data_IF_747970138703
#
_entry.id   IF_747970138703
#
_cell.length_a   1.000
_cell.length_b   1.000
_cell.length_c   1.000
_cell.angle_alpha   90.00
_cell.angle_beta   90.00
_cell.angle_gamma   90.00
#
_symmetry.space_group_name_H-M   'P 1'
#
loop_
_entity.id
_entity.type
_entity.pdbx_description
1 polymer ?
#
# COMPACT_ATOMS: atom_id res chain seq x y z
N UNK A 1 -15.72 -4.07 -20.03
CA UNK A 1 -14.96 -3.41 -19.56
C UNK A 1 -15.48 -1.96 -18.71
N UNK A 2 -14.98 -2.01 -17.57
CA UNK A 2 -15.52 -0.34 -16.99
C UNK A 2 -15.52 0.37 -17.82
N UNK A 3 -16.38 1.55 -18.51
CA UNK A 3 -16.94 2.46 -19.02
C UNK A 3 -15.86 3.42 -18.34
N UNK A 4 -15.34 3.88 -17.20
CA UNK A 4 -14.73 4.55 -16.51
C UNK A 4 -13.60 4.59 -16.41
N UNK A 5 -12.73 2.83 -16.57
CA UNK A 5 -11.41 2.55 -16.88
C UNK A 5 -10.70 2.90 -17.77
N UNK A 6 -9.57 3.33 -17.97
CA UNK A 6 -8.56 3.12 -18.86
C UNK A 6 -7.17 2.21 -18.15
N UNK A 7 -6.63 1.59 -19.26
CA UNK A 7 -5.59 0.72 -18.82
C UNK A 7 -4.76 1.34 -19.75
N UNK A 8 -3.53 1.39 -19.05
CA UNK A 8 -2.16 1.60 -20.45
C UNK A 8 -1.25 0.89 -21.60
N UNK A 9 -1.38 1.46 -22.29
CA UNK A 9 -1.62 0.12 -23.61
C UNK A 9 0.10 -0.46 -23.21
N UNK A 10 0.45 -1.00 -22.59
CA UNK A 10 1.90 -1.56 -21.59
C UNK A 10 1.03 -3.08 -20.76
N UNK A 11 0.05 -1.83 -19.67
CA UNK A 11 -0.27 -2.86 -18.52
C UNK A 11 -1.12 -3.73 -19.58
N UNK A 12 -2.12 -3.36 -20.47
CA UNK A 12 -3.04 -3.92 -20.97
C UNK A 12 -2.47 -5.34 -22.03
N UNK A 13 -1.48 -4.81 -22.49
CA UNK A 13 -0.78 -6.20 -23.50
C UNK A 13 -0.28 -7.36 -22.42
N UNK A 14 0.40 -6.68 -21.14
CA UNK A 14 0.83 -7.57 -20.18
C UNK A 14 -0.06 -8.22 -19.73
N UNK A 15 -1.12 -8.23 -19.73
CA UNK A 15 -2.04 -8.98 -18.92
C UNK A 15 -3.44 -9.40 -20.41
N UNK A 16 -3.11 -9.30 -21.23
CA UNK A 16 -3.90 -9.43 -22.83
C UNK A 16 -2.86 -10.92 -22.63
N UNK A 17 -1.39 -11.09 -22.68
CA UNK A 17 -0.40 -11.85 -22.70
C UNK A 17 0.19 -12.95 -21.92
N UNK A 18 -0.79 -12.74 -20.60
CA UNK A 18 -0.74 -13.83 -19.28
C UNK A 18 0.75 -12.95 -18.12
N UNK A 19 1.60 -11.84 -18.25
CA UNK A 19 2.66 -11.50 -18.28
C UNK A 19 2.04 -11.11 -16.43
N UNK A 20 3.17 -11.00 -15.99
CA UNK A 20 3.20 -10.47 -14.75
C UNK A 20 2.89 -9.20 -14.43
N UNK A 21 2.00 -8.36 -13.46
CA UNK A 21 1.62 -7.27 -13.72
C UNK A 21 1.54 -6.96 -12.12
N UNK A 22 2.25 -5.57 -11.58
CA UNK A 22 2.01 -5.37 -10.33
C UNK A 22 1.56 -4.03 -9.94
N UNK A 23 0.09 -3.78 -9.53
CA UNK A 23 -0.11 -1.97 -9.18
C UNK A 23 0.07 -1.73 -8.06
N UNK A 24 0.44 -0.47 -8.51
CA UNK A 24 1.54 0.83 -7.20
C UNK A 24 -0.09 1.93 -6.66
N UNK A 25 0.53 2.10 -5.45
CA UNK A 25 -0.71 3.53 -4.84
C UNK A 25 -0.17 4.68 -5.62
N UNK A 26 -0.93 5.96 -5.42
CA UNK A 26 -0.37 6.99 -5.84
C UNK A 26 -0.62 7.85 -4.35
N UNK A 27 -1.20 7.56 -3.47
CA UNK A 27 -1.20 8.56 -2.01
C UNK A 27 0.13 8.89 -1.61
N UNK A 28 1.34 7.88 -2.09
CA UNK A 28 2.56 8.31 -1.94
C UNK A 28 3.26 8.98 -2.67
N UNK A 29 2.58 9.50 -3.86
CA UNK A 29 3.08 10.42 -4.68
C UNK A 29 2.66 11.49 -4.22
N UNK A 30 1.16 12.18 -3.77
CA UNK A 30 0.54 12.90 -3.86
C UNK A 30 0.20 13.74 -2.24
N UNK A 31 0.64 12.62 -1.03
CA UNK A 31 0.48 12.73 0.00
C UNK A 31 1.29 12.36 1.02
N UNK A 32 2.55 11.50 0.45
CA UNK A 32 3.64 10.28 0.82
C UNK A 32 4.83 11.40 1.33
N UNK A 33 5.34 12.32 0.66
CA UNK A 33 6.71 12.80 0.32
C UNK A 33 6.42 14.34 -0.55
N UNK A 34 7.43 15.21 0.03
CA UNK A 34 7.21 16.43 -0.62
C UNK A 34 8.12 16.20 -2.40
N UNK A 35 7.53 17.08 -3.30
CA UNK A 35 8.05 17.20 -4.28
C UNK A 35 9.69 17.30 -4.69
N UNK A 36 10.52 17.36 -5.31
CA UNK A 36 10.48 16.15 -6.35
C UNK A 36 10.63 15.08 -6.13
N UNK A 37 10.86 14.27 -4.55
CA UNK A 37 11.08 13.27 -4.07
C UNK A 37 10.26 11.90 -4.28
N UNK A 38 8.90 12.60 -4.13
CA UNK A 38 7.98 11.97 -4.24
C UNK A 38 8.06 10.65 -5.89
N UNK A 39 8.07 12.10 -6.90
CA UNK A 39 8.30 11.64 -8.40
C UNK A 39 9.46 10.30 -8.28
N UNK A 40 10.61 11.32 -8.26
CA UNK A 40 11.65 10.08 -8.21
C UNK A 40 11.42 8.62 -7.02
N UNK A 41 10.73 8.60 -6.08
CA UNK A 41 10.52 7.67 -5.94
C UNK A 41 9.56 6.72 -6.44
N UNK A 42 7.95 7.05 -6.62
CA UNK A 42 7.44 6.63 -7.32
C UNK A 42 8.02 6.11 -9.02
N UNK A 43 8.97 6.71 -10.00
CA UNK A 43 9.89 6.00 -10.81
C UNK A 43 10.80 4.93 -10.50
N UNK A 44 11.72 5.40 -9.25
CA UNK A 44 12.58 4.31 -8.70
C UNK A 44 11.45 2.87 -8.60
N UNK A 45 10.70 3.08 -7.40
CA UNK A 45 9.41 1.88 -7.79
C UNK A 45 9.05 1.03 -8.89
N UNK A 46 8.76 1.74 -9.54
CA UNK A 46 8.31 1.26 -10.89
C UNK A 46 9.39 0.57 -11.80
N UNK A 47 10.66 1.34 -11.68
CA UNK A 47 11.76 0.48 -12.50
C UNK A 47 12.48 -0.81 -11.49
N UNK A 48 12.29 -0.95 -10.27
CA UNK A 48 12.22 -2.12 -9.43
C UNK A 48 11.82 -3.32 -9.97
N UNK A 49 9.89 -2.82 -9.81
CA UNK A 49 8.98 -4.02 -10.56
C UNK A 49 9.85 -4.28 -11.98
N UNK A 50 10.20 -3.51 -12.88
CA UNK A 50 10.76 -3.80 -14.16
C UNK A 50 12.05 -4.70 -14.06
N UNK A 51 12.54 -4.40 -13.33
CA UNK A 51 14.01 -4.98 -12.96
C UNK A 51 14.04 -6.42 -12.30
N UNK A 52 12.65 -6.73 -11.62
CA UNK A 52 11.86 -8.09 -11.39
C UNK A 52 11.30 -8.95 -12.21
N UNK A 53 10.96 -8.51 -13.11
CA UNK A 53 10.50 -8.98 -14.36
C UNK A 53 9.00 -8.70 -14.85
N UNK A 54 8.60 -8.26 -14.09
CA UNK A 54 6.94 -8.04 -13.86
C UNK A 54 6.63 -6.01 -14.34
N UNK A 55 5.72 -5.92 -15.20
CA UNK A 55 5.13 -4.89 -15.47
C UNK A 55 4.59 -3.68 -14.55
N UNK A 56 5.03 -2.97 -14.41
CA UNK A 56 4.44 -1.89 -13.37
C UNK A 56 3.48 -0.99 -13.70
N UNK A 57 2.03 -0.83 -12.69
CA UNK A 57 0.79 0.08 -13.35
C UNK A 57 0.18 0.84 -12.26
N UNK A 58 1.20 1.95 -11.72
CA UNK A 58 0.67 2.79 -10.76
C UNK A 58 -0.64 3.99 -11.16
N UNK A 59 -1.73 3.45 -9.99
CA UNK A 59 -3.19 3.77 -10.40
C UNK A 59 -3.82 4.84 -9.41
N UNK A 60 -4.36 6.02 -10.15
CA UNK A 60 -5.18 7.01 -9.82
C UNK A 60 -6.48 6.96 -10.38
N UNK A 61 -7.06 8.17 -10.10
CA UNK A 61 -8.08 8.76 -10.70
C UNK A 61 -7.67 10.25 -11.43
N UNK A 62 -7.65 10.52 -12.44
CA UNK A 62 -7.22 11.63 -13.57
C UNK A 62 -8.52 12.01 -14.43
N UNK A 63 -9.17 13.78 -13.75
CA UNK A 63 -10.18 13.61 -14.83
C UNK A 63 -11.61 12.86 -14.25
N UNK A 64 -11.67 12.09 -13.39
CA UNK A 64 -12.76 11.32 -12.82
C UNK A 64 -12.69 10.14 -13.55
N UNK A 65 -11.16 9.67 -14.54
CA UNK A 65 -10.74 8.42 -15.04
C UNK A 65 -10.36 7.71 -13.82
N UNK A 66 -10.82 6.21 -14.27
CA UNK A 66 -9.67 5.26 -13.30
C UNK A 66 -8.52 4.83 -13.85
N UNK A 67 -7.78 5.19 -13.98
CA UNK A 67 -6.21 4.79 -14.49
C UNK A 67 -5.42 3.85 -13.76
N UNK A 68 -5.24 2.43 -14.75
CA UNK A 68 -4.02 1.73 -14.27
C UNK A 68 -2.92 1.72 -15.11
N UNK A 69 -1.77 2.02 -14.82
CA UNK A 69 -0.88 2.14 -15.28
C UNK A 69 -0.77 3.83 -15.84
N UNK A 70 0.42 4.83 -14.72
CA UNK A 70 -0.12 6.22 -15.29
C UNK A 70 1.44 6.44 -16.50
N UNK A 71 1.14 7.23 -17.42
CA UNK A 71 2.33 8.14 -18.09
C UNK A 71 3.44 8.78 -16.82
N UNK A 72 4.65 8.88 -17.45
CA UNK A 72 5.25 9.30 -16.55
C UNK A 72 4.83 11.31 -16.28
N UNK A 73 4.33 11.90 -17.05
CA UNK A 73 3.40 12.97 -17.62
C UNK A 73 2.40 13.23 -16.55
N UNK A 74 1.83 12.03 -16.38
CA UNK A 74 0.82 11.66 -15.12
C UNK A 74 1.16 11.81 -13.58
N UNK A 75 2.50 10.92 -13.87
CA UNK A 75 3.11 10.56 -12.38
C UNK A 75 3.94 11.94 -11.81
N UNK A 76 4.26 12.84 -13.14
CA UNK A 76 4.69 14.64 -12.38
C UNK A 76 3.90 14.89 -12.01
N UNK A 77 2.64 15.45 -12.69
CA UNK A 77 1.96 15.90 -12.21
C UNK A 77 0.82 15.61 -11.14
N UNK A 78 0.50 14.58 -10.45
CA UNK A 78 0.33 14.34 -9.17
C UNK A 78 0.92 14.22 -8.42
N UNK A 79 2.61 14.15 -8.76
CA UNK A 79 3.73 14.50 -7.84
C UNK A 79 3.85 16.38 -7.37
N UNK A 80 3.50 17.21 -8.81
CA UNK A 80 3.64 18.32 -8.36
C UNK A 80 2.39 19.05 -7.75
N UNK A 81 1.12 18.55 -8.04
CA UNK A 81 -0.31 18.66 -7.41
C UNK A 81 -0.21 18.75 -6.06
N UNK A 82 0.51 17.43 -5.52
CA UNK A 82 0.51 17.17 -4.03
C UNK A 82 -0.85 17.05 -3.36
N UNK A 83 -1.27 17.88 -2.15
CA UNK A 83 -2.05 17.55 -1.51
C UNK A 83 -3.57 18.51 -1.88
N UNK A 84 -3.18 19.01 -3.33
CA UNK A 84 -4.40 19.66 -3.90
C UNK A 84 -5.33 18.46 -4.64
N UNK A 85 -4.36 17.14 -4.70
CA UNK A 85 -5.12 15.93 -5.35
C UNK A 85 -6.13 15.41 -4.01
N UNK A 86 -7.18 15.30 -4.24
CA UNK A 86 -7.93 14.28 -3.23
C UNK A 86 -7.13 12.87 -3.02
N UNK A 87 -7.21 12.92 -1.57
CA UNK A 87 -7.04 11.51 -1.56
C UNK A 87 -7.92 10.33 -1.43
N UNK A 88 -7.73 9.44 -2.22
CA UNK A 88 -9.28 8.60 -2.41
C UNK A 88 -9.48 7.34 -1.79
N UNK A 89 -10.26 7.40 -1.03
CA UNK A 89 -10.77 6.22 -0.65
C UNK A 89 -12.49 5.63 -1.27
N UNK A 90 -12.39 4.53 -0.81
CA UNK A 90 -13.84 3.42 -1.72
C UNK A 90 -14.91 4.96 -1.83
N UNK A 91 -15.46 5.14 -0.48
CA UNK A 91 -16.71 6.35 -0.88
C UNK A 91 -16.16 7.62 -1.47
N UNK A 92 -15.15 8.07 -2.22
CA UNK A 92 -14.83 9.21 -2.58
C UNK A 92 -14.88 8.77 -4.50
N UNK A 93 -14.65 7.68 -4.64
CA UNK A 93 -14.61 7.23 -6.26
C UNK A 93 -15.83 7.74 -6.78
N UNK A 94 -16.94 7.44 -6.38
CA UNK A 94 -18.25 7.92 -6.85
C UNK A 94 -18.28 9.10 -7.21
N UNK A 95 -17.98 10.02 -6.76
CA UNK A 95 -18.00 11.61 -6.41
C UNK A 95 -16.69 12.18 -7.62
N UNK A 96 -15.42 11.40 -7.34
CA UNK A 96 -14.07 11.78 -8.18
C UNK A 96 -14.76 11.54 -9.83
N UNK A 97 -15.52 10.37 -10.13
CA UNK A 97 -16.20 9.81 -11.29
C UNK A 97 -17.17 10.80 -11.96
N UNK A 98 -17.94 11.33 -10.99
CA UNK A 98 -18.65 12.29 -11.52
C UNK A 98 -18.61 13.82 -11.70
N UNK A 99 -17.51 14.12 -11.17
CA UNK A 99 -17.32 15.88 -10.93
C UNK A 99 -15.74 15.63 -11.98
N UNK A 100 -15.51 14.68 -12.38
CA UNK A 100 -14.76 14.71 -13.32
C UNK A 100 -12.76 15.22 -12.84
N UNK A 101 -12.72 14.94 -11.43
CA UNK A 101 -12.07 15.45 -10.31
C UNK A 101 -10.77 14.12 -10.69
N UNK A 102 -9.82 15.19 -10.21
CA UNK A 102 -8.57 14.12 -9.66
C UNK A 102 -8.17 13.18 -8.40
N UNK A 103 -7.75 12.01 -8.11
CA UNK A 103 -7.71 10.77 -6.78
C UNK A 103 -6.40 10.92 -6.82
N UNK A 104 -5.62 10.83 -5.83
CA UNK A 104 -4.33 10.05 -5.46
C UNK A 104 -4.88 8.66 -4.87
N UNK A 105 -4.72 7.66 -5.33
CA UNK A 105 -5.34 5.79 -4.56
C UNK A 105 -4.40 5.82 -3.23
N UNK A 106 -5.81 5.64 -2.35
CA UNK A 106 -5.16 4.57 -0.96
C UNK A 106 -4.77 3.33 -1.47
N UNK A 107 -4.32 2.08 -0.81
CA UNK A 107 -4.64 0.91 -0.37
C UNK A 107 -5.86 0.56 -0.80
N UNK A 108 -6.83 0.86 -0.89
CA UNK A 108 -8.28 0.30 -0.90
C UNK A 108 -8.86 1.10 -2.39
N UNK A 109 -8.24 1.94 -3.14
CA UNK A 109 -8.90 2.41 -4.25
C UNK A 109 -7.90 2.38 -5.27
N UNK A 110 -6.89 1.71 -5.05
CA UNK A 110 -5.91 1.04 -5.76
C UNK A 110 -5.89 -0.49 -5.77
N UNK A 111 -6.34 -1.30 -4.52
CA UNK A 111 -7.32 -2.99 -5.02
C UNK A 111 -8.20 -3.00 -5.83
N UNK A 112 -9.31 -2.10 -5.98
CA UNK A 112 -10.30 -1.45 -6.44
C UNK A 112 -9.93 -1.43 -7.98
N UNK A 113 -9.22 -0.53 -8.19
CA UNK A 113 -8.86 -0.36 -9.78
C UNK A 113 -8.26 -1.42 -10.19
N UNK A 114 -7.28 -2.07 -9.54
CA UNK A 114 -6.29 -3.22 -9.84
C UNK A 114 -7.15 -4.40 -10.41
N UNK A 115 -8.35 -4.74 -9.08
CA UNK A 115 -9.16 -5.82 -9.54
C UNK A 115 -9.87 -5.78 -10.69
N UNK A 116 -10.28 -4.22 -10.98
CA UNK A 116 -10.75 -3.89 -12.51
C UNK A 116 -10.33 -3.92 -13.51
N UNK A 117 -8.85 -4.15 -13.34
CA UNK A 117 -8.36 -3.82 -14.25
C UNK A 117 -7.89 -5.45 -14.60
N UNK A 118 -8.19 -6.19 -13.87
CA UNK A 118 -7.32 -7.77 -14.02
C UNK A 118 -5.92 -7.91 -13.08
N UNK A 119 -5.49 -7.14 -12.09
CA UNK A 119 -3.98 -7.09 -12.04
C UNK A 119 -3.98 -7.88 -10.27
N UNK A 120 -3.26 -8.78 -9.90
CA UNK A 120 -3.55 -9.94 -8.81
C UNK A 120 -2.63 -8.98 -7.84
N UNK A 121 -1.68 -8.48 -8.17
CA UNK A 121 -0.95 -8.23 -7.09
C UNK A 121 -0.63 -6.69 -7.12
N UNK A 122 -0.34 -6.97 -5.52
CA UNK A 122 -0.34 -4.76 -5.62
C UNK A 122 1.04 -4.68 -4.31
N UNK A 123 1.94 -4.03 -4.92
CA UNK A 123 2.93 -3.26 -4.01
C UNK A 123 2.81 -2.13 -3.20
N UNK A 124 2.94 -1.80 -2.05
CA UNK A 124 2.85 -0.44 -1.15
C UNK A 124 3.51 -0.66 0.32
N UNK A 125 4.23 0.28 0.64
CA UNK A 125 4.99 0.60 2.12
C UNK A 125 4.34 -0.26 3.17
N UNK A 126 2.90 0.37 3.27
CA UNK A 126 1.98 -0.03 4.19
C UNK A 126 0.78 0.09 3.89
N UNK A 127 -0.09 -0.78 5.02
CA UNK A 127 -1.61 -0.80 4.78
C UNK A 127 -2.01 0.33 6.02
N UNK A 128 -3.14 0.95 6.02
CA UNK A 128 -4.29 1.74 6.99
C UNK A 128 -4.30 0.40 7.99
N UNK A 129 -5.02 0.67 8.90
CA UNK A 129 -5.72 -0.32 10.46
C UNK A 129 -6.21 0.28 11.75
N UNK A 130 -6.51 -0.23 12.08
CA UNK A 130 -6.79 0.43 13.19
C UNK A 130 -6.19 1.42 13.90
N UNK A 131 -6.58 2.67 14.11
CA UNK A 131 -5.80 3.78 14.84
C UNK A 131 -5.73 3.53 16.41
N UNK A 132 -4.65 4.12 17.09
CA UNK A 132 -4.93 4.10 18.77
C UNK A 132 -5.83 4.98 18.79
N UNK A 133 -6.82 4.34 20.11
CA UNK A 133 -7.74 5.00 20.48
C UNK A 133 -9.19 4.75 19.79
N UNK A 134 -8.84 3.23 18.63
CA UNK A 134 -10.16 3.38 18.05
C UNK A 134 -11.62 2.67 18.93
N UNK A 135 -11.44 2.08 20.10
CA UNK A 135 -12.45 1.53 20.81
C UNK A 135 -13.55 2.63 21.37
N UNK A 136 -12.85 4.46 21.20
CA UNK A 136 -13.64 5.62 21.25
C UNK A 136 -14.36 5.84 20.08
N UNK A 137 -12.96 6.59 19.34
CA UNK A 137 -13.03 6.89 17.79
C UNK A 137 -14.25 6.55 16.83
N UNK A 138 -13.91 4.71 16.93
CA UNK A 138 -13.98 4.23 15.71
C UNK A 138 -13.07 4.43 14.59
N UNK A 139 -11.76 4.89 14.60
CA UNK A 139 -11.15 5.30 13.67
C UNK A 139 -10.22 4.15 12.98
N UNK A 140 -11.53 3.10 12.05
CA UNK A 140 -10.50 2.15 11.35
C UNK A 140 -10.42 2.70 9.93
N UNK A 141 -9.69 2.35 9.09
CA UNK A 141 -9.37 2.50 7.89
C UNK A 141 -9.80 1.48 6.91
N UNK A 142 -10.27 1.88 5.75
CA UNK A 142 -11.17 1.60 4.87
C UNK A 142 -10.19 0.24 4.26
N UNK A 143 -9.02 -0.19 4.42
CA UNK A 143 -8.29 -0.88 3.33
C UNK A 143 -8.30 -2.03 4.39
N UNK A 144 -8.63 -2.21 5.52
CA UNK A 144 -9.32 -3.72 6.15
C UNK A 144 -9.85 -3.64 5.53
N UNK A 145 -11.18 -3.27 5.30
CA UNK A 145 -12.79 -4.05 4.47
C UNK A 145 -12.26 -4.08 3.27
N UNK A 146 -11.66 -3.26 2.68
CA UNK A 146 -11.07 -3.58 0.97
C UNK A 146 -10.25 -4.73 0.67
N UNK A 147 -9.61 -5.58 1.85
CA UNK A 147 -8.63 -6.34 1.90
C UNK A 147 -9.53 -7.79 1.78
N UNK A 148 -10.79 -7.72 3.30
CA UNK A 148 -11.90 -8.72 2.95
C UNK A 148 -12.35 -9.12 1.68
N UNK A 149 -12.66 -7.95 1.27
CA UNK A 149 -13.55 -8.84 -0.53
C UNK A 149 -13.17 -8.25 -1.64
N UNK A 150 -12.29 -7.67 -1.77
CA UNK A 150 -11.48 -7.69 -3.20
C UNK A 150 -10.03 -8.37 -3.35
N UNK A 151 -10.04 -9.37 -4.38
CA UNK A 151 -9.12 -10.36 -4.75
C UNK A 151 -7.77 -10.03 -5.16
N UNK A 152 -6.85 -9.75 -4.47
CA UNK A 152 -5.61 -8.58 -4.72
C UNK A 152 -4.64 -9.40 -3.92
N UNK A 153 -4.00 -9.53 -3.82
CA UNK A 153 -2.61 -9.86 -3.02
C UNK A 153 -1.90 -8.83 -2.77
N UNK A 154 -2.06 -8.19 -1.69
CA UNK A 154 -0.85 -7.02 -1.42
C UNK A 154 0.21 -7.29 -0.35
N UNK A 155 1.69 -6.72 -1.17
CA UNK A 155 2.55 -7.03 -0.27
C UNK A 155 3.09 -5.60 0.14
N UNK A 156 3.68 -5.79 1.13
CA UNK A 156 3.81 -3.85 2.52
C UNK A 156 4.42 -4.69 3.28
N UNK A 157 4.89 -3.82 4.53
CA UNK A 157 5.97 -3.70 5.31
C UNK A 157 5.01 -3.74 6.62
N UNK A 158 3.74 -4.34 6.50
CA UNK A 158 2.73 -4.81 8.11
C UNK A 158 1.73 -3.63 7.54
N UNK A 159 0.99 -2.94 8.56
CA UNK A 159 0.50 -1.95 8.98
C UNK A 159 1.63 -1.06 9.40
N UNK A 160 1.05 0.08 9.18
CA UNK A 160 1.82 1.60 9.92
C UNK A 160 2.43 1.57 11.15
N UNK A 161 2.89 1.90 11.29
CA UNK A 161 3.83 1.62 12.87
C UNK A 161 2.70 3.05 13.70
N UNK A 162 2.15 3.73 13.68
CA UNK A 162 1.36 4.97 14.15
C UNK A 162 0.15 4.21 14.61
N UNK A 163 -0.10 3.01 13.53
CA UNK A 163 -1.72 2.35 14.22
C UNK A 163 -1.30 1.52 15.20
N UNK A 164 -2.40 1.17 15.87
CA UNK A 164 -2.91 -0.32 16.92
C UNK A 164 -2.36 -1.59 15.99
N UNK A 165 -1.41 -2.11 15.97
CA UNK A 165 -1.17 -3.81 15.32
C UNK A 165 -1.76 -4.73 15.66
N UNK A 166 -2.14 -4.91 16.91
CA UNK A 166 -2.86 -5.61 17.81
C UNK A 166 -4.45 -5.77 17.59
N UNK A 167 -4.72 -4.50 17.48
CA UNK A 167 -6.50 -4.22 16.89
C UNK A 167 -6.80 -4.44 15.75
N UNK A 168 -5.49 -4.16 14.70
CA UNK A 168 -5.06 -4.68 13.17
C UNK A 168 -5.66 -5.86 13.24
N UNK A 169 -4.54 -6.88 13.41
CA UNK A 169 -4.60 -8.51 13.62
C UNK A 169 -5.80 -8.33 13.80
N UNK A 170 -6.08 -8.42 14.56
CA UNK A 170 -7.86 -8.91 15.33
C UNK A 170 -8.91 -8.31 14.28
N UNK A 171 -8.96 -7.76 13.71
CA UNK A 171 -9.83 -7.06 12.88
C UNK A 171 -9.67 -8.13 11.55
N UNK A 172 -8.60 -7.82 10.80
CA UNK A 172 -7.97 -9.18 9.89
C UNK A 172 -8.70 -10.75 10.13
N UNK A 173 -8.46 -10.79 11.24
CA UNK A 173 -8.50 -12.38 11.68
C UNK A 173 -9.85 -12.58 11.50
N UNK A 174 -10.98 -11.52 12.13
CA UNK A 174 -12.23 -11.26 12.12
C UNK A 174 -13.05 -11.51 10.61
N UNK A 175 -12.09 -10.87 9.48
CA UNK A 175 -12.88 -10.74 8.33
C UNK A 175 -12.17 -11.38 7.55
N UNK A 176 -11.54 -12.73 8.22
CA UNK A 176 -10.75 -13.98 7.22
C UNK A 176 -9.87 -13.59 6.22
N UNK A 177 -9.25 -12.60 6.59
CA UNK A 177 -7.82 -11.60 5.62
C UNK A 177 -6.94 -12.57 6.47
N UNK A 178 -5.83 -13.60 5.16
CA UNK A 178 -4.80 -14.39 6.20
C UNK A 178 -3.55 -13.05 5.93
N UNK A 179 -2.99 -13.45 7.21
CA UNK A 179 -1.70 -11.57 7.05
C UNK A 179 -0.37 -13.31 7.23
N UNK A 180 0.58 -13.01 5.60
CA UNK A 180 1.07 -13.82 5.03
C UNK A 180 2.80 -13.27 5.74
N UNK A 181 3.76 -13.81 6.50
CA UNK A 181 4.81 -13.53 6.71
C UNK A 181 6.11 -13.60 5.53
N UNK A 182 6.83 -12.79 4.71
CA UNK A 182 7.58 -13.32 3.87
C UNK A 182 9.02 -13.78 4.58
N UNK A 183 9.36 -14.55 4.80
CA UNK A 183 10.57 -14.54 5.34
C UNK A 183 10.85 -14.64 6.52
N UNK A 184 9.61 -14.07 7.87
CA UNK A 184 9.36 -14.03 8.89
C UNK A 184 8.31 -14.31 9.70
N UNK A 185 8.93 -14.87 11.15
CA UNK A 185 7.37 -15.50 11.86
C UNK A 185 6.68 -14.80 12.74
N UNK A 186 7.28 -13.27 12.78
CA UNK A 186 6.41 -12.18 13.33
C UNK A 186 5.94 -10.74 12.11
N UNK A 187 4.84 -10.08 12.60
CA UNK A 187 4.34 -9.11 11.71
C UNK A 187 5.61 -7.89 11.61
N UNK A 188 6.06 -7.19 10.96
CA UNK A 188 6.99 -5.89 10.71
C UNK A 188 6.24 -4.92 10.93
N UNK A 189 6.80 -4.41 11.64
CA UNK A 189 5.98 -2.93 12.38
C UNK A 189 6.53 -1.54 11.38
N UNK A 190 6.46 -1.75 10.46
CA UNK A 190 6.62 -0.81 9.04
C UNK A 190 8.58 -0.18 9.36
N UNK A 191 8.74 0.58 10.12
CA UNK A 191 10.45 0.90 10.23
C UNK A 191 11.25 -0.17 11.23
N UNK A 192 10.45 -1.11 11.76
CA UNK A 192 11.16 -1.87 12.37
C UNK A 192 10.58 -2.99 12.10
N UNK A 193 11.53 -4.14 11.69
CA UNK A 193 11.52 -5.58 11.60
C UNK A 193 10.54 -6.10 12.28
N UNK A 194 10.18 -6.08 13.88
CA UNK A 194 9.66 -6.62 14.76
C UNK A 194 8.56 -5.60 15.47
N UNK A 195 7.45 -6.28 15.53
CA UNK A 195 6.18 -6.17 16.76
C UNK A 195 5.90 -6.42 17.77
N UNK A 196 6.47 -7.74 17.92
CA UNK A 196 5.48 -8.71 18.96
C UNK A 196 4.85 -9.65 18.76
N UNK A 197 3.88 -9.35 17.53
CA UNK A 197 2.88 -10.05 17.06
C UNK A 197 3.11 -11.17 15.88
N UNK A 198 2.54 -11.98 16.22
CA UNK A 198 2.95 -13.32 15.01
C UNK A 198 2.21 -13.14 14.00
N UNK A 199 2.63 -13.86 12.82
CA UNK A 199 1.65 -14.00 11.26
C UNK A 199 1.17 -15.26 11.70
N UNK A 200 -0.33 -15.09 10.70
CA UNK A 200 -0.24 -16.78 10.54
C UNK A 200 0.00 -17.66 9.46
N UNK A 201 1.12 -17.19 8.82
CA UNK A 201 1.66 -18.34 8.41
C UNK A 201 3.08 -17.66 7.88
N UNK A 202 3.76 -17.95 7.80
CA UNK A 202 5.64 -17.70 7.26
C UNK A 202 5.81 -18.65 5.76
N UNK A 203 6.26 -17.70 4.91
CA UNK A 203 6.67 -18.43 3.62
C UNK A 203 7.93 -17.59 3.35
N UNK A 204 9.20 -18.51 2.51
CA UNK A 204 10.44 -17.96 2.32
C UNK A 204 10.43 -18.05 0.62
N UNK A 205 9.32 -18.50 0.08
CA UNK A 205 9.50 -18.43 -1.79
C UNK A 205 8.70 -17.24 -2.73
N UNK A 206 8.78 -16.71 -3.22
CA UNK A 206 7.24 -16.28 -4.22
C UNK A 206 6.45 -17.21 -4.89
N UNK A 207 7.07 -18.35 -5.26
CA UNK A 207 6.30 -19.51 -5.40
C UNK A 207 5.35 -20.18 -4.45
N UNK A 208 5.39 -20.18 -3.36
CA UNK A 208 4.66 -20.62 -2.23
C UNK A 208 3.72 -19.00 -1.95
N UNK A 209 4.09 -18.23 -2.33
CA UNK A 209 2.55 -17.24 -2.00
C UNK A 209 1.50 -17.26 -3.40
N UNK A 210 2.27 -17.46 -4.41
CA UNK A 210 1.37 -17.81 -5.86
C UNK A 210 0.89 -18.97 -5.28
N UNK A 211 1.38 -20.37 -4.56
CA UNK A 211 0.75 -21.41 -4.70
C UNK A 211 -0.70 -20.83 -3.86
N UNK A 212 -0.07 -20.31 -2.51
CA UNK A 212 -1.36 -20.24 -1.86
C UNK A 212 -2.45 -19.38 -2.11
N UNK A 213 -2.29 -18.20 -2.79
CA UNK A 213 -2.95 -17.17 -3.59
C UNK A 213 -4.16 -18.01 -4.59
N UNK A 214 -3.22 -18.91 -5.44
CA UNK A 214 -4.32 -20.03 -6.17
C UNK A 214 -5.38 -20.54 -5.90
N UNK A 215 -4.17 -21.18 -4.66
CA UNK A 215 -5.64 -21.77 -3.73
C UNK A 215 -6.83 -21.10 -3.27
N UNK A 216 -6.48 -20.10 -2.59
CA UNK A 216 -7.33 -18.87 -2.22
C UNK A 216 -9.02 -18.51 -3.39
N UNK A 217 -7.97 -18.48 -4.21
CA UNK A 217 -8.80 -18.27 -5.90
C UNK A 217 -9.61 -19.31 -6.14
N UNK A 218 -8.73 -20.35 -6.13
CA UNK A 218 -9.39 -22.02 -6.54
C UNK A 218 -11.12 -21.94 -5.41
N UNK A 219 -10.52 -21.74 -4.32
CA UNK A 219 -11.95 -22.12 -3.09
C UNK A 219 -13.05 -20.97 -3.21
N UNK A 220 -12.80 -19.44 -4.25
CA UNK A 220 -13.96 -18.98 -4.58
C UNK A 220 -13.97 -17.82 -3.29
N UNK A 221 -12.95 -17.53 -2.63
CA UNK A 221 -12.48 -16.36 -1.63
C UNK A 221 -12.76 -14.90 -2.68
N UNK A 222 -13.16 -14.24 -1.92
CA UNK A 222 -13.93 -13.20 -2.11
C UNK A 222 -12.75 -12.15 -2.10
N UNK A 223 -12.20 -12.40 -0.64
CA UNK A 223 -11.14 -11.34 -0.13
C UNK A 223 -9.74 -11.44 -1.15
N UNK A 224 -9.01 -10.27 -0.70
CA UNK A 224 -7.11 -10.50 -1.13
C UNK A 224 -6.47 -11.34 0.25
N UNK A 225 -5.07 -10.99 0.06
CA UNK A 225 -3.86 -11.81 1.18
C UNK A 225 -3.24 -10.56 1.47
N UNK A 226 -2.65 -10.81 2.70
CA UNK A 226 -2.14 -9.43 3.22
C UNK A 226 -0.49 -10.53 3.29
N UNK A 227 0.02 -9.65 2.66
CA UNK A 227 2.19 -10.24 2.50
C UNK A 227 2.69 -9.17 3.29
N UNK A 228 3.13 -9.60 4.39
CA UNK A 228 4.43 -9.10 5.10
C UNK A 228 5.53 -9.30 5.06
N UNK A 229 6.21 -8.24 4.24
CA UNK A 229 8.06 -8.37 4.05
C UNK A 229 8.63 -7.31 4.84
N UNK A 230 9.36 -7.52 5.68
CA UNK A 230 9.88 -7.00 6.99
C UNK A 230 10.93 -6.24 6.10
N UNK A 231 11.17 -4.41 6.64
CA UNK A 231 12.08 -4.09 6.20
C UNK A 231 13.68 -4.49 5.91
N UNK A 232 14.62 -3.95 5.05
CA UNK A 232 15.93 -4.79 5.28
C UNK A 232 16.66 -4.32 5.85
N UNK A 233 17.58 -5.01 6.86
CA UNK A 233 17.96 -5.29 8.08
C UNK A 233 19.07 -3.42 8.76
N UNK A 234 19.32 -3.48 7.31
CA UNK A 234 20.10 -2.17 6.94
C UNK A 234 19.58 -1.02 6.85
N UNK A 235 18.64 -1.23 6.88
CA UNK A 235 17.58 0.15 6.95
C UNK A 235 16.45 0.24 7.63
N UNK A 236 16.39 -0.72 8.80
CA UNK A 236 15.85 -1.06 10.12
C UNK A 236 15.60 0.12 11.09
N UNK A 237 14.99 0.92 11.62
CA UNK A 237 15.23 1.74 12.38
C UNK A 237 14.98 1.31 14.26
N UNK A 238 15.89 2.22 15.14
CA UNK A 238 15.61 1.53 16.65
C UNK A 238 14.50 1.66 16.95
N UNK A 239 13.94 0.67 17.45
CA UNK A 239 12.46 0.76 17.85
C UNK A 239 12.28 1.97 18.90
N UNK A 240 13.27 1.89 20.11
CA UNK A 240 12.97 2.82 21.32
C UNK A 240 12.86 4.02 20.70
N UNK A 241 13.21 4.50 19.33
CA UNK A 241 13.82 6.10 18.59
C UNK A 241 12.72 6.08 17.96
N UNK A 242 12.01 5.58 17.33
CA UNK A 242 11.09 5.33 16.32
C UNK A 242 9.57 5.17 17.13
N UNK A 243 9.57 4.61 18.53
CA UNK A 243 8.31 4.54 19.23
C UNK A 243 8.03 5.86 20.03
N UNK A 244 9.42 6.14 20.46
CA UNK A 244 9.49 8.05 21.26
C UNK A 244 8.92 8.82 20.18
N UNK A 245 9.55 8.87 18.66
CA UNK A 245 8.93 9.62 17.58
C UNK A 245 7.50 9.78 17.78
N UNK A 246 6.70 8.63 17.44
CA UNK A 246 5.34 8.20 16.97
C UNK A 246 4.23 8.57 18.24
N UNK A 247 5.07 8.77 19.71
CA UNK A 247 4.14 8.50 20.86
C UNK A 247 4.22 10.43 20.63
N UNK A 248 5.12 11.12 20.08
CA UNK A 248 5.12 12.50 20.46
C UNK A 248 4.55 12.90 19.29
N UNK A 249 4.62 12.69 18.25
CA UNK A 249 3.26 12.95 17.13
C UNK A 249 2.19 13.21 17.13
N UNK A 250 1.66 11.39 18.23
CA UNK A 250 0.24 11.12 18.45
C UNK A 250 -0.29 12.20 19.47
N UNK A 251 0.51 12.49 20.57
CA UNK A 251 0.01 13.68 21.48
C UNK A 251 0.17 15.02 20.52
N UNK A 252 0.95 15.43 19.48
CA UNK A 252 0.69 16.42 18.57
C UNK A 252 -0.44 16.71 18.29
N UNK A 253 -0.81 15.50 17.44
CA UNK A 253 -1.81 15.28 16.95
C UNK A 253 -3.23 16.03 17.58
N UNK A 254 -3.35 15.21 18.74
CA UNK A 254 -4.61 15.16 19.29
C UNK A 254 -4.41 16.74 19.91
N UNK A 255 -3.66 17.63 20.40
CA UNK A 255 -3.34 18.90 21.14
C UNK A 255 -3.77 19.85 19.82
N UNK A 256 -3.74 19.62 18.39
CA UNK A 256 -3.35 20.30 16.83
C UNK A 256 -5.36 19.82 16.48
N UNK A 257 -5.93 18.87 16.95
CA UNK A 257 -7.37 18.43 16.31
C UNK A 257 -7.38 17.74 15.25
N UNK A 258 -6.56 17.04 14.95
CA UNK A 258 -6.10 16.27 13.74
C UNK A 258 -6.70 14.92 13.55
N UNK A 259 -7.81 14.98 13.28
CA UNK A 259 -9.11 13.84 12.52
C UNK A 259 -9.13 13.25 11.24
N UNK A 260 -9.33 12.14 11.49
CA UNK A 260 -10.08 11.62 9.91
C UNK A 260 -9.51 11.47 8.95
N UNK A 261 -9.45 11.79 7.52
CA UNK A 261 -8.10 11.51 6.54
C UNK A 261 -6.99 12.25 6.95
N UNK A 262 -7.25 13.46 7.37
CA UNK A 262 -5.48 14.15 7.80
C UNK A 262 -4.75 13.80 8.90
N UNK A 263 -5.02 12.76 9.31
CA UNK A 263 -4.31 11.93 10.84
C UNK A 263 -3.27 11.22 10.38
N UNK A 264 -3.40 10.22 9.18
CA UNK A 264 -2.01 9.75 8.64
C UNK A 264 -0.91 10.98 7.90
N UNK A 265 -1.52 11.59 6.75
CA UNK A 265 -0.22 12.23 6.94
C UNK A 265 0.41 13.09 8.02
N UNK A 266 -0.21 13.71 8.51
CA UNK A 266 0.35 14.54 9.67
C UNK A 266 1.40 13.53 10.21
N UNK A 267 0.60 12.27 11.07
CA UNK A 267 1.86 11.60 11.69
C UNK A 267 3.05 11.01 11.10
N UNK A 268 2.35 10.75 9.73
CA UNK A 268 4.26 10.55 9.24
C UNK A 268 5.05 11.86 8.72
N UNK A 269 4.33 13.01 8.38
CA UNK A 269 5.24 13.76 7.95
C UNK A 269 5.63 14.49 9.31
N UNK A 270 5.32 14.37 10.93
CA UNK A 270 5.82 14.42 11.84
C UNK A 270 6.79 13.50 12.58
N UNK A 271 6.42 12.25 12.50
CA UNK A 271 7.94 11.31 12.44
C UNK A 271 9.26 11.37 11.47
N UNK A 272 8.82 12.14 10.20
CA UNK A 272 10.26 12.81 9.50
C UNK A 272 10.53 13.35 9.96
N UNK A 273 9.99 14.70 10.46
CA UNK A 273 10.73 15.85 11.30
C UNK A 273 11.20 15.44 12.70
N UNK A 274 10.83 14.75 13.54
CA UNK A 274 11.10 13.87 15.08
C UNK A 274 12.24 13.22 14.93
N UNK A 275 12.28 12.64 13.76
CA UNK A 275 13.80 11.68 12.52
C UNK A 275 14.58 12.09 12.18
N UNK A 276 14.89 13.30 11.77
CA UNK A 276 16.00 13.99 11.14
C UNK A 276 16.05 13.12 9.50
N UNK A 277 14.94 13.17 9.12
CA UNK A 277 14.68 12.45 7.64
C UNK A 277 15.00 10.87 7.56
N UNK A 278 15.71 10.25 8.88
CA UNK A 278 15.71 8.74 8.80
C UNK A 278 14.69 7.86 8.28
N UNK A 279 13.50 8.26 9.09
CA UNK A 279 12.12 7.60 8.65
C UNK A 279 11.70 7.69 7.10
N UNK A 280 12.14 9.06 6.49
CA UNK A 280 11.49 8.46 5.23
C UNK A 280 12.36 8.22 4.17
N UNK A 281 13.78 7.67 4.57
CA UNK A 281 14.79 6.73 3.74
C UNK A 281 14.42 5.36 4.00
N UNK A 282 14.10 5.06 5.38
CA UNK A 282 13.86 3.80 5.58
C UNK A 282 12.13 3.52 4.83
N UNK A 283 11.29 4.28 4.81
CA UNK A 283 10.20 4.24 3.80
C UNK A 283 10.56 4.04 2.41
N UNK A 284 11.37 4.63 1.47
CA UNK A 284 11.70 4.35 0.42
C UNK A 284 12.30 3.13 0.18
N UNK A 285 13.19 2.69 0.99
CA UNK A 285 13.55 1.15 1.12
C UNK A 285 12.49 0.16 1.43
N UNK A 286 11.97 0.60 2.24
CA UNK A 286 10.75 -0.78 2.36
C UNK A 286 10.30 -1.01 1.51
N UNK A 287 9.36 0.21 0.90
CA UNK A 287 8.71 0.19 -0.29
C UNK A 287 9.54 -0.57 -1.38
N UNK A 288 10.58 -0.70 -2.06
CA UNK A 288 11.81 -1.00 -3.00
C UNK A 288 11.51 -2.27 -2.13
N UNK A 289 11.68 -2.88 -1.47
CA UNK A 289 11.55 -4.33 -0.95
C UNK A 289 10.44 -4.88 -1.56
N UNK A 290 9.25 -4.40 -1.21
CA UNK A 290 8.61 -5.17 -1.20
C UNK A 290 7.86 -4.94 -2.59
N UNK A 291 8.35 -4.14 -3.85
CA UNK A 291 7.86 -3.84 -4.80
C UNK A 291 8.49 -5.04 -5.44
N UNK A 292 9.99 -5.34 -5.16
CA UNK A 292 11.30 -6.79 -5.63
C UNK A 292 9.63 -7.67 -5.37
N UNK A 293 9.77 -8.23 -4.07
CA UNK A 293 9.03 -9.53 -3.52
C UNK A 293 7.83 -9.48 -4.42
N UNK A 294 7.07 -8.39 -4.81
CA UNK A 294 5.87 -8.45 -5.56
C UNK A 294 5.85 -8.74 -6.69
N UNK A 295 6.71 -8.27 -7.80
CA UNK A 295 7.30 -8.28 -8.89
C UNK A 295 7.63 -9.89 -9.13
N UNK A 296 8.51 -10.40 -7.97
CA UNK A 296 8.75 -11.78 -8.16
C UNK A 296 7.48 -12.80 -7.82
N UNK A 297 6.57 -12.23 -6.89
CA UNK A 297 5.38 -13.20 -6.61
C UNK A 297 4.57 -13.29 -7.88
N UNK A 298 4.58 -11.99 -8.44
CA UNK A 298 3.57 -12.27 -9.58
C UNK A 298 4.30 -12.66 -10.89
N UNK A 299 5.47 -12.83 -11.17
CA UNK A 299 5.94 -14.09 -12.22
C UNK A 299 6.09 -15.44 -11.85
N UNK A 300 5.99 -15.85 -10.16
CA UNK A 300 5.66 -16.83 -10.09
C UNK A 300 4.00 -17.45 -10.30
N UNK A 301 2.64 -16.26 -10.41
CA UNK A 301 1.66 -16.44 -10.22
C UNK A 301 1.57 -16.89 -11.96
N UNK A 302 2.20 -16.36 -13.16
CA UNK A 302 2.35 -16.11 -14.41
C UNK A 302 3.10 -17.69 -14.68
N UNK A 303 3.65 -19.00 -14.20
CA UNK A 303 3.96 -20.04 -14.16
C UNK A 303 2.90 -20.76 -13.78
#
# INVERSE_FOLDING_TARGET
>A
MNKYLDIAPEVKEALALGKPVVALESTIISHGMPYPKNVETALLVEDTIRQNGAVPATIAVIGGRLKAGLSHEEIEYLGKSGRNVAKASRRDLPALVARGADGATTVTTTMIIAHMAGIQVFATGGIGGVHRGAEITMDISADLEELAQTPVMVVCAGAKSILDLGLTLEYLETHGVPVIGYGTDELPAFYTRSSGFGVDYRVDSPEELAAMFRAQRNLDYKGGMLVTNPIPEEYSMDKAVIDAAIDQALKESVEQGIHGKETTPFLLAKVVELTGGDSLESNIKLILSNAAVAAKTACALCK
#
